data_IF_868045607151
#
_entry.id   IF_868045607151
#
_cell.length_a   1.000
_cell.length_b   1.000
_cell.length_c   1.000
_cell.angle_alpha   90.00
_cell.angle_beta   90.00
_cell.angle_gamma   90.00
#
_symmetry.space_group_name_H-M   'P 1'
#
loop_
_entity.id
_entity.type
_entity.pdbx_description
1 polymer ?
#
# COMPACT_ATOMS: atom_id res chain seq x y z
N UNK A 1 -22.41 9.45 -15.47
CA UNK A 1 -22.65 7.31 -15.65
C UNK A 1 -21.47 6.58 -15.47
N UNK A 2 -21.44 5.49 -14.38
CA UNK A 2 -20.17 4.76 -14.51
C UNK A 2 -19.73 3.83 -15.80
N UNK A 3 -18.64 3.45 -16.14
CA UNK A 3 -18.75 2.93 -17.34
C UNK A 3 -18.56 1.35 -17.20
N UNK A 4 -19.56 1.02 -18.21
CA UNK A 4 -20.28 -0.59 -17.76
C UNK A 4 -19.45 -1.95 -17.80
N UNK A 5 -17.76 -1.30 -18.75
CA UNK A 5 -16.75 -1.52 -18.19
C UNK A 5 -15.99 -2.15 -17.26
N UNK A 6 -16.07 -0.86 -16.32
CA UNK A 6 -15.37 -0.79 -14.97
C UNK A 6 -16.42 -1.72 -13.83
N UNK A 7 -17.65 -1.70 -14.33
CA UNK A 7 -18.74 -2.43 -13.29
C UNK A 7 -18.15 -4.16 -13.77
N UNK A 8 -17.97 -4.35 -15.11
CA UNK A 8 -17.49 -5.70 -15.38
C UNK A 8 -16.17 -6.37 -14.66
N UNK A 9 -15.51 -5.08 -14.68
CA UNK A 9 -14.23 -5.51 -14.49
C UNK A 9 -14.24 -5.43 -13.13
N UNK A 10 -14.86 -4.86 -12.16
CA UNK A 10 -14.87 -5.46 -10.67
C UNK A 10 -15.99 -6.36 -10.02
N UNK A 11 -16.67 -6.62 -10.76
CA UNK A 11 -17.83 -7.84 -10.72
C UNK A 11 -16.67 -9.17 -11.31
N UNK A 12 -16.20 -9.67 -11.72
CA UNK A 12 -15.23 -10.54 -12.30
C UNK A 12 -14.09 -10.80 -11.49
N UNK A 13 -13.35 -9.63 -11.13
CA UNK A 13 -12.46 -9.68 -9.85
C UNK A 13 -12.63 -10.05 -8.51
N UNK A 14 -13.91 -9.64 -8.21
CA UNK A 14 -14.90 -10.14 -7.06
C UNK A 14 -14.90 -11.24 -7.01
N UNK A 15 -15.82 -12.29 -8.18
CA UNK A 15 -15.79 -13.50 -8.43
C UNK A 15 -14.41 -14.09 -8.35
N UNK A 16 -13.93 -13.43 -8.82
CA UNK A 16 -12.36 -14.79 -8.64
C UNK A 16 -11.49 -14.33 -7.14
N UNK A 17 -11.75 -13.28 -6.48
CA UNK A 17 -11.09 -13.50 -5.43
C UNK A 17 -12.09 -13.92 -4.45
N UNK A 18 -13.53 -14.47 -4.36
CA UNK A 18 -13.89 -15.10 -3.23
C UNK A 18 -13.63 -16.47 -3.85
N UNK A 19 -13.43 -17.02 -4.68
CA UNK A 19 -12.74 -18.66 -4.88
C UNK A 19 -11.17 -18.61 -4.05
N UNK A 20 -10.48 -17.34 -4.21
CA UNK A 20 -9.46 -17.25 -3.23
C UNK A 20 -9.57 -18.03 -1.82
N UNK A 21 -8.77 -18.57 -1.14
CA UNK A 21 -8.21 -18.78 0.26
C UNK A 21 -6.87 -17.99 0.02
N UNK A 22 -6.80 -17.07 -0.45
CA UNK A 22 -5.43 -16.38 0.17
C UNK A 22 -5.30 -15.44 0.89
N UNK A 23 -4.54 -15.13 1.90
CA UNK A 23 -4.37 -14.24 2.10
C UNK A 23 -3.51 -12.97 2.06
N UNK A 24 -3.57 -12.03 3.19
CA UNK A 24 -2.47 -10.78 2.93
C UNK A 24 -1.23 -11.26 2.79
N UNK A 25 -1.06 -11.89 4.01
CA UNK A 25 0.12 -12.19 4.51
C UNK A 25 0.76 -12.89 3.39
N UNK A 26 0.04 -13.57 2.25
CA UNK A 26 0.82 -14.60 0.91
C UNK A 26 1.12 -13.47 0.03
N UNK A 27 0.39 -12.88 -0.27
CA UNK A 27 0.87 -11.57 -1.42
C UNK A 27 1.69 -10.46 -0.61
N UNK A 28 1.84 -9.94 0.36
CA UNK A 28 2.40 -9.21 0.92
C UNK A 28 4.06 -8.88 0.61
N UNK A 29 4.81 -7.78 0.19
CA UNK A 29 5.98 -7.88 0.48
C UNK A 29 6.95 -7.29 1.61
N UNK A 30 7.67 -8.22 2.47
CA UNK A 30 8.42 -7.79 3.47
C UNK A 30 8.69 -6.20 3.64
N UNK A 31 8.26 -5.95 4.53
CA UNK A 31 8.80 -4.35 4.79
C UNK A 31 10.20 -3.84 4.89
N UNK A 32 10.81 -4.46 5.04
CA UNK A 32 12.32 -4.90 5.44
C UNK A 32 13.06 -4.71 3.94
N UNK A 33 12.26 -5.07 2.75
CA UNK A 33 12.53 -5.45 1.32
C UNK A 33 11.85 -3.96 0.91
N UNK A 34 11.06 -3.23 1.36
CA UNK A 34 10.16 -2.12 0.65
C UNK A 34 10.88 -1.26 0.29
N UNK A 35 10.70 0.23 -0.23
CA UNK A 35 11.11 0.99 -0.22
C UNK A 35 10.33 2.10 1.06
N UNK A 36 10.76 2.71 1.48
CA UNK A 36 10.10 3.43 2.93
C UNK A 36 11.18 4.56 3.04
N UNK A 37 10.66 5.74 3.66
CA UNK A 37 11.21 6.56 4.31
C UNK A 37 10.63 7.49 5.50
N UNK A 38 11.58 8.02 6.01
CA UNK A 38 12.08 8.66 7.39
C UNK A 38 10.62 10.20 7.41
N UNK A 39 9.66 10.08 8.40
CA UNK A 39 8.71 11.30 8.51
C UNK A 39 10.02 12.48 8.40
N UNK A 40 10.82 12.30 8.98
CA UNK A 40 12.18 13.68 8.83
C UNK A 40 12.62 14.31 7.19
N UNK A 41 12.57 13.17 6.90
CA UNK A 41 13.04 13.28 5.13
C UNK A 41 12.86 14.11 4.22
N UNK A 42 13.40 15.50 3.90
CA UNK A 42 12.50 15.95 2.97
C UNK A 42 11.92 15.31 1.92
N UNK A 43 11.08 16.33 1.35
CA UNK A 43 9.85 15.67 0.32
C UNK A 43 10.48 15.36 -1.18
N UNK A 44 11.65 15.86 -1.10
CA UNK A 44 12.26 15.83 -2.23
C UNK A 44 13.01 14.61 -2.52
N UNK A 45 13.73 14.31 -1.29
CA UNK A 45 13.83 12.99 -1.18
C UNK A 45 13.01 11.90 -1.48
N UNK A 46 12.16 11.80 -1.37
CA UNK A 46 11.24 11.15 -1.44
C UNK A 46 10.37 11.21 -2.62
N UNK A 47 10.45 12.00 -3.50
CA UNK A 47 10.17 12.51 -4.98
C UNK A 47 11.18 11.66 -5.40
N UNK A 48 12.49 12.07 -5.28
CA UNK A 48 13.43 10.62 -6.08
C UNK A 48 13.47 9.22 -5.81
N UNK A 49 13.07 8.76 -4.72
CA UNK A 49 12.83 7.75 -4.86
C UNK A 49 11.75 6.95 -5.47
N UNK A 50 10.64 7.57 -5.82
CA UNK A 50 9.40 7.38 -6.24
C UNK A 50 10.18 7.36 -8.01
N UNK A 51 10.87 8.32 -8.44
CA UNK A 51 11.48 8.22 -9.71
C UNK A 51 12.61 7.57 -10.14
N UNK A 52 13.56 7.32 -8.82
CA UNK A 52 14.41 5.68 -8.94
C UNK A 52 13.96 4.33 -8.93
N UNK A 53 12.51 4.02 -8.42
CA UNK A 53 12.39 2.86 -8.48
C UNK A 53 10.71 2.38 -8.97
N UNK A 54 9.93 3.91 -9.96
CA UNK A 54 9.16 3.77 -10.34
C UNK A 54 7.73 3.83 -9.89
N UNK A 55 7.92 4.46 -8.65
CA UNK A 55 6.47 4.03 -7.57
C UNK A 55 6.10 5.34 -7.45
N UNK A 56 5.03 5.03 -6.71
CA UNK A 56 3.57 6.28 -6.94
C UNK A 56 3.53 6.56 -5.21
N UNK A 57 3.97 5.96 -4.68
CA UNK A 57 3.31 5.95 -3.23
C UNK A 57 4.60 5.41 -2.25
N UNK A 58 5.10 5.80 -1.33
CA UNK A 58 6.44 5.51 -0.32
C UNK A 58 5.79 5.45 0.98
N UNK A 59 5.62 4.15 1.58
CA UNK A 59 5.29 4.46 3.01
C UNK A 59 6.49 4.95 4.04
N UNK A 60 6.21 5.78 4.73
CA UNK A 60 6.84 6.83 5.93
C UNK A 60 6.48 6.40 7.11
N UNK A 61 8.11 5.96 7.89
CA UNK A 61 8.23 5.93 9.63
C UNK A 61 8.68 6.33 10.19
N UNK A 62 8.22 6.17 11.34
CA UNK A 62 9.26 7.19 12.19
C UNK A 62 9.42 6.62 13.61
N UNK A 63 11.02 6.73 14.40
CA UNK A 63 11.35 5.97 15.28
C UNK A 63 10.04 6.67 16.60
N UNK A 64 9.78 5.57 17.52
CA UNK A 64 8.80 5.58 18.22
C UNK A 64 9.07 4.19 19.26
N UNK A 65 9.38 4.53 20.54
CA UNK A 65 9.76 3.13 21.39
C UNK A 65 10.56 2.18 21.03
N UNK A 66 11.44 2.44 20.14
CA UNK A 66 12.99 2.27 19.89
C UNK A 66 12.76 1.60 18.63
N UNK A 67 11.33 1.23 17.92
CA UNK A 67 11.53 0.94 16.84
C UNK A 67 10.49 1.97 15.45
N UNK A 68 11.20 1.36 13.99
CA UNK A 68 10.63 2.69 13.50
C UNK A 68 8.80 1.99 13.05
N UNK A 69 8.05 2.81 13.34
CA UNK A 69 6.54 2.44 13.00
C UNK A 69 6.30 3.52 11.69
N UNK A 70 5.18 2.51 10.67
CA UNK A 70 4.76 3.31 10.04
C UNK A 70 3.93 4.63 10.31
N UNK A 71 3.54 5.86 9.86
CA UNK A 71 3.13 6.55 10.30
C UNK A 71 2.63 7.10 9.49
N UNK A 72 2.11 7.30 8.08
CA UNK A 72 1.92 7.73 6.78
C UNK A 72 2.19 7.03 5.86
N UNK A 73 1.53 7.91 4.08
CA UNK A 73 1.71 7.09 3.06
C UNK A 73 2.07 8.45 2.29
N UNK A 74 3.06 8.58 1.72
CA UNK A 74 3.34 9.63 0.70
C UNK A 74 2.85 9.25 -0.88
N UNK A 75 1.66 9.62 -1.03
CA UNK A 75 1.38 9.73 -2.85
C UNK A 75 2.42 11.01 -3.74
N UNK A 76 2.81 10.63 -4.70
CA UNK A 76 3.85 11.40 -4.92
C UNK A 76 2.88 12.45 -6.16
N UNK A 77 2.03 11.78 -6.81
CA UNK A 77 1.13 12.98 -7.40
C UNK A 77 0.17 14.08 -6.68
N UNK A 78 -0.40 13.29 -5.54
CA UNK A 78 -1.31 14.25 -4.65
C UNK A 78 -0.43 15.45 -3.92
N UNK A 79 0.86 14.76 -3.12
CA UNK A 79 2.00 15.80 -3.01
C UNK A 79 2.34 16.81 -3.63
N UNK A 80 2.97 16.57 -5.39
CA UNK A 80 3.37 17.92 -6.23
C UNK A 80 2.32 17.94 -6.51
N UNK A 81 1.22 18.02 -6.26
CA UNK A 81 -0.15 19.18 -6.95
C UNK A 81 -0.47 19.91 -5.83
N UNK A 82 0.17 20.23 -4.49
CA UNK A 82 0.05 21.11 -3.99
C UNK A 82 0.12 22.67 -4.03
N UNK A 83 -0.35 23.33 -3.63
CA UNK A 83 -0.44 24.92 -4.21
C UNK A 83 1.08 25.37 -2.83
N UNK A 84 1.18 24.63 -1.76
CA UNK A 84 2.08 25.48 -0.89
C UNK A 84 3.41 24.26 -1.13
N UNK A 85 3.29 23.36 -2.03
CA UNK A 85 4.63 22.46 -1.89
C UNK A 85 6.01 23.10 -1.98
N UNK A 86 6.60 22.66 -1.45
CA UNK A 86 8.18 23.46 -0.74
C UNK A 86 9.20 21.72 -0.70
N UNK A 87 9.53 21.89 -1.56
CA UNK A 87 11.14 20.66 -1.31
C UNK A 87 11.44 20.48 -0.38
N UNK A 88 11.64 21.60 0.07
CA UNK A 88 12.37 21.26 1.32
C UNK A 88 12.02 20.84 2.88
N UNK A 89 10.50 20.58 2.93
CA UNK A 89 9.74 20.44 4.01
C UNK A 89 9.99 18.65 3.80
N UNK A 90 9.68 18.66 5.23
CA UNK A 90 9.87 17.00 5.40
C UNK A 90 8.51 16.21 5.49
N UNK A 91 8.55 15.06 4.95
CA UNK A 91 7.76 14.02 4.20
C UNK A 91 6.77 14.37 5.31
N UNK A 92 6.34 14.34 6.53
CA UNK A 92 6.22 14.14 7.00
C UNK A 92 4.37 15.15 7.06
N UNK A 93 4.47 16.36 6.34
CA UNK A 93 3.56 17.27 5.98
C UNK A 93 3.04 17.16 4.81
N UNK A 94 3.16 16.14 3.94
CA UNK A 94 2.75 15.31 3.07
C UNK A 94 1.88 14.48 2.78
N UNK A 95 2.28 13.59 3.99
CA UNK A 95 1.92 12.08 4.22
C UNK A 95 0.29 12.29 4.15
N UNK A 96 -0.38 11.27 4.21
CA UNK A 96 -1.34 10.61 4.07
C UNK A 96 -1.61 9.80 5.14
N UNK A 97 -3.32 9.39 5.36
CA UNK A 97 -3.14 8.36 6.74
C UNK A 97 -3.19 6.69 5.87
N UNK A 98 -2.37 5.52 6.51
CA UNK A 98 -1.95 4.75 5.93
C UNK A 98 -3.30 3.43 6.44
N UNK A 99 -3.62 2.37 5.41
CA UNK A 99 -4.36 1.65 5.94
C UNK A 99 -3.77 0.08 6.64
N UNK A 100 -3.71 -0.06 7.82
CA UNK A 100 -3.42 -1.30 7.89
C UNK A 100 -4.70 -2.33 7.79
N UNK A 101 -3.74 -3.41 7.90
CA UNK A 101 -4.96 -4.77 7.32
C UNK A 101 -3.96 -5.94 7.94
N UNK A 102 -4.70 -7.07 8.38
CA UNK A 102 -4.16 -7.91 9.76
C UNK A 102 -3.60 -9.02 8.52
N UNK A 103 -2.30 -9.59 8.55
CA UNK A 103 -1.96 -10.78 7.18
C UNK A 103 -2.72 -11.89 7.29
N UNK A 104 -3.70 -12.20 7.69
CA UNK A 104 -4.47 -13.21 8.11
C UNK A 104 -6.20 -12.85 7.21
N UNK A 105 -5.93 -11.32 6.95
CA UNK A 105 -7.63 -11.42 5.98
C UNK A 105 -7.15 -12.04 4.75
N UNK A 106 -8.34 -12.22 4.35
CA UNK A 106 -8.43 -12.86 3.45
C UNK A 106 -8.17 -11.99 2.05
N UNK A 107 -7.46 -12.08 0.77
CA UNK A 107 -7.55 -10.99 -0.32
C UNK A 107 -9.19 -10.01 -0.65
N UNK A 108 -10.18 -11.13 -0.70
CA UNK A 108 -11.84 -10.87 -1.36
C UNK A 108 -12.11 -8.92 -0.04
N UNK A 109 -11.65 -9.66 1.35
CA UNK A 109 -11.97 -8.99 2.17
C UNK A 109 -10.94 -7.76 2.43
N UNK A 110 -9.74 -7.79 1.97
CA UNK A 110 -8.80 -6.58 1.86
C UNK A 110 -9.27 -5.74 0.99
N UNK A 111 -9.74 -6.13 -0.65
CA UNK A 111 -10.01 -5.47 -1.61
C UNK A 111 -10.87 -4.57 -1.40
N UNK A 112 -12.24 -5.23 -0.81
CA UNK A 112 -13.26 -4.63 -0.32
C UNK A 112 -13.17 -3.06 0.63
N UNK A 113 -11.91 -3.63 1.54
CA UNK A 113 -11.50 -1.97 2.37
C UNK A 113 -10.31 -1.29 1.33
N UNK A 114 -9.76 -1.57 0.69
CA UNK A 114 -8.93 -0.42 0.24
C UNK A 114 -9.84 -0.07 -0.89
N UNK A 115 -10.60 -0.34 -1.52
CA UNK A 115 -12.00 0.21 -2.25
C UNK A 115 -12.57 1.65 -1.33
N UNK A 116 -12.62 0.87 -0.02
CA UNK A 116 -13.70 1.69 1.09
C UNK A 116 -12.76 3.09 1.34
N UNK A 117 -11.81 2.56 1.47
CA UNK A 117 -10.82 4.04 1.85
C UNK A 117 -10.00 4.41 0.72
N UNK A 118 -10.26 4.35 -0.40
CA UNK A 118 -9.54 4.70 -1.58
C UNK A 118 -7.80 4.47 -1.77
N UNK A 119 -7.64 3.64 -1.14
CA UNK A 119 -6.24 3.32 -1.19
C UNK A 119 -5.66 2.05 -1.48
N UNK A 120 -4.89 2.18 -2.01
CA UNK A 120 -4.27 0.77 -3.11
C UNK A 120 -3.05 0.61 -2.69
N UNK A 121 -2.84 0.81 -1.50
CA UNK A 121 -1.34 0.48 -0.79
C UNK A 121 -1.65 0.29 0.44
N UNK A 122 -1.46 -1.03 1.23
CA UNK A 122 -1.83 -0.98 3.21
C UNK A 122 -0.37 -1.83 3.40
N UNK A 123 -0.71 -1.23 4.75
CA UNK A 123 0.64 -1.98 5.59
C UNK A 123 -0.16 -3.30 6.50
N UNK A 124 0.36 -4.51 5.83
CA UNK A 124 0.14 -5.32 6.76
C UNK A 124 1.00 -5.92 8.21
N UNK A 125 0.03 -5.90 8.85
CA UNK A 125 0.23 -6.02 10.18
C UNK A 125 0.03 -7.59 10.83
N UNK A 126 1.09 -8.49 11.61
CA UNK A 126 0.90 -9.31 11.72
C UNK A 126 0.29 -9.92 13.13
N UNK A 127 0.28 -11.05 13.71
CA UNK A 127 -0.73 -11.35 14.66
C UNK A 127 -0.22 -10.85 16.01
N UNK A 128 1.14 -10.09 16.11
CA UNK A 128 1.57 -9.40 17.22
C UNK A 128 1.51 -7.89 17.03
N UNK A 129 0.54 -7.86 16.12
CA UNK A 129 0.42 -6.29 15.14
C UNK A 129 1.27 -5.43 15.30
N UNK A 130 2.68 -6.16 14.66
CA UNK A 130 3.93 -5.65 14.04
C UNK A 130 3.84 -5.47 12.83
N UNK A 131 4.11 -4.42 12.18
CA UNK A 131 4.27 -4.18 10.91
C UNK A 131 5.09 -5.51 10.47
N UNK A 132 4.36 -6.12 9.05
CA UNK A 132 5.13 -7.40 8.81
C UNK A 132 5.55 -6.79 7.23
N UNK A 133 5.05 -6.07 6.51
CA UNK A 133 4.99 -5.75 5.25
C UNK A 133 3.83 -4.76 4.30
N UNK A 134 4.24 -4.75 3.09
CA UNK A 134 3.29 -3.53 2.64
C UNK A 134 2.54 -4.56 1.05
N UNK A 135 1.17 -4.47 1.38
CA UNK A 135 0.71 -4.97 -0.05
C UNK A 135 0.23 -3.72 -0.97
N UNK A 136 0.16 -3.95 -2.26
CA UNK A 136 -0.53 -2.98 -3.32
C UNK A 136 -1.86 -3.66 -4.10
N UNK A 137 -2.51 -2.72 -4.69
CA UNK A 137 -3.66 -3.71 -5.16
C UNK A 137 -3.26 -4.69 -6.27
N UNK A 138 -1.40 -4.26 -7.05
CA UNK A 138 -0.70 -5.27 -7.90
C UNK A 138 -0.30 -6.64 -7.21
N UNK A 139 -0.28 -6.19 -6.44
CA UNK A 139 0.43 -7.66 -5.26
C UNK A 139 -0.56 -8.49 -5.32
N UNK A 140 -2.04 -7.99 -4.66
CA UNK A 140 -2.98 -8.82 -5.02
C UNK A 140 -3.65 -9.54 -6.16
N UNK A 141 -3.03 -8.98 -7.24
CA UNK A 141 -3.96 -9.36 -8.46
C UNK A 141 -3.14 -10.07 -9.17
N UNK A 142 -1.41 -10.16 -8.68
CA UNK A 142 -0.20 -11.34 -9.16
C UNK A 142 -0.82 -12.84 -8.27
N UNK A 143 -0.87 -12.44 -6.66
CA UNK A 143 -1.60 -13.62 -6.61
C UNK A 143 -2.77 -14.60 -6.61
N UNK A 144 -3.42 -13.94 -7.38
CA UNK A 144 -5.13 -14.49 -7.26
C UNK A 144 -4.92 -14.86 -8.95
N UNK A 145 -4.25 -14.20 -9.92
CA UNK A 145 -4.09 -14.41 -11.08
C UNK A 145 -2.96 -15.74 -11.59
N UNK A 146 -2.12 -15.79 -10.30
CA UNK A 146 -1.00 -16.51 -10.36
C UNK A 146 -1.49 -18.34 -10.63
N UNK A 147 -0.57 -19.39 -11.23
CA UNK A 147 -0.85 -20.41 -10.88
C UNK A 147 -0.70 -20.91 -9.63
N UNK A 148 -2.09 -21.70 -9.19
CA UNK A 148 -1.62 -22.21 -7.49
C UNK A 148 -0.15 -22.55 -7.50
N UNK A 149 0.62 -23.28 -6.05
CA UNK A 149 1.40 -23.70 -5.97
C UNK A 149 1.26 -25.13 -6.09
N UNK A 150 2.46 -25.37 -6.92
CA UNK A 150 2.44 -27.18 -7.37
C UNK A 150 2.78 -27.81 -6.19
N UNK A 151 2.09 -28.39 -5.65
CA UNK A 151 1.99 -29.16 -4.07
C UNK A 151 3.34 -30.22 -4.34
#
# INVERSE_FOLDING_TARGET
>A
MGDHRELRFDQQISQVLRLSERTLGQAAIPLNLSVTASADSPISSVVDLCKDHRIARVPIWKFGGGQRKVVGIVTLKTSLYKEDFDSDKPASEYMQQALFLPADLKVEAALKRMQRSGQWLAIVTSESQKEAGIVSLQDILKVVFSDPPKK
#
